data_IF_704549927978
#
_entry.id   IF_704549927978
#
_cell.length_a   1.000
_cell.length_b   1.000
_cell.length_c   1.000
_cell.angle_alpha   90.00
_cell.angle_beta   90.00
_cell.angle_gamma   90.00
#
_symmetry.space_group_name_H-M   'P 1'
#
loop_
_entity.id
_entity.type
_entity.pdbx_description
1 polymer ?
#
# COMPACT_ATOMS: atom_id res chain seq x y z
N UNK A 1 6.74 -6.63 -1.34
CA UNK A 1 6.82 -6.23 0.54
C UNK A 1 8.35 -6.27 0.91
N UNK A 2 8.19 -5.27 1.80
CA UNK A 2 10.33 -4.76 2.15
C UNK A 2 10.46 -5.73 3.41
N UNK A 3 11.46 -6.00 3.83
CA UNK A 3 11.89 -6.76 5.04
C UNK A 3 11.45 -6.04 6.08
N UNK A 4 10.87 -5.28 6.30
CA UNK A 4 10.11 -4.33 7.67
C UNK A 4 9.49 -4.97 8.35
N UNK A 5 9.38 -4.83 9.70
CA UNK A 5 8.60 -5.47 10.77
C UNK A 5 6.92 -4.96 10.57
N UNK A 6 6.69 -4.21 9.71
CA UNK A 6 5.29 -4.19 9.49
C UNK A 6 5.12 -4.66 8.01
N UNK A 7 6.22 -5.32 7.66
CA UNK A 7 5.71 -6.50 6.82
C UNK A 7 5.74 -7.56 7.12
N UNK A 8 6.35 -8.28 8.40
CA UNK A 8 6.30 -8.94 9.38
C UNK A 8 4.79 -9.04 10.00
N UNK A 9 4.53 -7.74 10.76
CA UNK A 9 3.23 -7.78 11.10
C UNK A 9 1.80 -7.96 10.28
N UNK A 10 2.03 -7.77 9.17
CA UNK A 10 0.68 -7.77 7.82
C UNK A 10 1.28 -9.31 7.57
N UNK A 11 1.88 -9.83 7.05
CA UNK A 11 2.01 -11.39 7.61
C UNK A 11 1.38 -12.44 8.57
N UNK A 12 2.59 -12.02 9.66
CA UNK A 12 1.39 -12.84 11.05
C UNK A 12 -0.21 -12.30 11.01
N UNK A 13 -0.43 -11.54 10.73
CA UNK A 13 -2.43 -11.19 10.68
C UNK A 13 -3.01 -11.94 9.42
N UNK A 14 -2.24 -11.72 8.32
CA UNK A 14 -3.27 -11.86 7.21
C UNK A 14 -2.89 -13.64 6.75
N UNK A 15 -1.67 -14.08 6.73
CA UNK A 15 -1.39 -15.71 6.10
C UNK A 15 -1.18 -16.21 7.66
N UNK A 16 -1.01 -16.05 8.79
CA UNK A 16 -0.85 -16.44 9.46
C UNK A 16 -0.49 -17.97 9.58
N UNK A 17 0.78 -18.23 9.09
CA UNK A 17 2.45 -19.08 9.18
C UNK A 17 2.37 -19.60 7.45
N UNK A 18 1.04 -19.33 6.99
CA UNK A 18 1.18 -19.63 5.76
C UNK A 18 1.56 -18.82 4.55
N UNK A 19 2.25 -19.43 3.47
CA UNK A 19 2.95 -18.26 2.43
C UNK A 19 1.36 -18.06 1.16
N UNK A 20 0.49 -18.31 1.13
CA UNK A 20 -0.60 -18.79 -0.10
C UNK A 20 -2.03 -18.68 1.32
N UNK A 21 -2.83 -17.86 0.53
CA UNK A 21 -4.19 -17.54 1.27
C UNK A 21 -5.21 -17.23 -0.21
N UNK A 22 -6.13 -18.03 -0.27
CA UNK A 22 -7.73 -17.45 -0.90
C UNK A 22 -8.33 -16.22 -0.05
N UNK A 23 -8.39 -15.22 -1.05
CA UNK A 23 -9.48 -14.63 -0.20
C UNK A 23 -10.52 -14.05 -1.59
N UNK A 24 -11.66 -14.12 -1.28
CA UNK A 24 -12.65 -13.21 -2.57
C UNK A 24 -12.60 -14.20 -3.78
N UNK A 25 -12.34 -15.59 -3.64
CA UNK A 25 -12.26 -16.23 -4.93
C UNK A 25 -10.55 -15.88 -5.88
N UNK A 26 -9.87 -14.84 -4.73
CA UNK A 26 -8.00 -14.49 -5.53
C UNK A 26 -6.93 -15.56 -4.55
N UNK A 27 -6.40 -16.14 -4.75
CA UNK A 27 -5.20 -16.78 -4.54
C UNK A 27 -4.16 -15.49 -4.63
N UNK A 28 -3.47 -15.22 -3.33
CA UNK A 28 -3.14 -14.31 -3.15
C UNK A 28 -1.09 -15.09 -2.13
N UNK A 29 0.08 -14.30 -2.86
CA UNK A 29 0.98 -14.78 -2.09
C UNK A 29 1.88 -13.98 -2.18
N UNK A 30 2.73 -14.10 -1.13
CA UNK A 30 3.76 -12.82 -0.53
C UNK A 30 4.85 -13.32 -0.91
N UNK A 31 5.98 -11.97 -1.52
CA UNK A 31 7.64 -12.22 -1.31
C UNK A 31 7.78 -10.96 -0.19
N UNK A 32 9.09 -10.64 0.16
CA UNK A 32 9.27 -10.49 0.95
C UNK A 32 11.29 -10.25 0.32
N UNK A 33 11.29 -8.92 0.49
CA UNK A 33 12.97 -8.19 -0.32
C UNK A 33 13.59 -7.56 0.40
N UNK A 34 14.76 -7.45 0.73
CA UNK A 34 15.25 -6.13 1.58
C UNK A 34 16.04 -5.15 0.33
N UNK A 35 16.52 -5.78 -0.24
CA UNK A 35 17.29 -4.83 -1.21
C UNK A 35 16.62 -4.58 -2.88
N UNK A 36 16.81 -3.62 -3.66
CA UNK A 36 16.66 -3.22 -4.64
C UNK A 36 17.16 -3.64 -5.89
N UNK A 37 18.05 -5.06 -5.94
CA UNK A 37 18.02 -5.98 -6.66
C UNK A 37 17.35 -7.05 -6.42
N UNK A 38 16.72 -7.59 -5.38
CA UNK A 38 15.86 -8.68 -4.86
C UNK A 38 14.25 -8.08 -5.93
N UNK A 39 14.56 -6.60 -5.27
CA UNK A 39 12.98 -6.28 -5.82
C UNK A 39 13.40 -6.45 -7.12
N UNK A 40 14.31 -5.78 -7.74
CA UNK A 40 13.80 -5.51 -9.73
C UNK A 40 13.56 -6.94 -9.77
N UNK A 41 14.44 -7.74 -9.19
CA UNK A 41 14.01 -9.71 -10.07
C UNK A 41 12.87 -9.65 -9.41
N UNK A 42 12.21 -9.39 -8.63
CA UNK A 42 11.06 -10.21 -8.07
C UNK A 42 10.19 -9.97 -8.97
N UNK A 43 9.76 -8.01 -9.41
CA UNK A 43 9.03 -7.65 -10.73
C UNK A 43 9.03 -8.55 -12.00
N UNK A 44 10.28 -8.66 -12.03
CA UNK A 44 10.49 -9.13 -13.93
C UNK A 44 9.95 -10.45 -13.59
N UNK A 45 10.14 -11.46 -12.38
CA UNK A 45 9.25 -12.47 -12.47
C UNK A 45 7.41 -12.60 -12.11
N UNK A 46 7.17 -11.58 -12.63
CA UNK A 46 5.66 -11.22 -12.14
C UNK A 46 4.54 -12.35 -13.13
N UNK A 47 4.66 -12.98 -13.88
CA UNK A 47 3.99 -13.45 -15.48
C UNK A 47 2.97 -14.66 -15.02
N UNK A 48 3.38 -14.63 -14.00
CA UNK A 48 2.64 -15.98 -13.23
C UNK A 48 1.25 -15.22 -12.05
N UNK A 49 1.71 -14.20 -12.36
CA UNK A 49 0.34 -13.24 -11.55
C UNK A 49 -0.70 -12.49 -12.47
N UNK A 50 -1.86 -12.12 -11.97
CA UNK A 50 -2.86 -10.93 -12.75
C UNK A 50 -2.36 -9.73 -12.28
N UNK A 51 -2.42 -9.11 -10.97
CA UNK A 51 -1.80 -7.98 -10.49
C UNK A 51 -0.71 -8.14 -9.44
N UNK A 52 -0.19 -7.22 -9.01
CA UNK A 52 0.98 -6.78 -7.63
C UNK A 52 0.06 -5.84 -7.10
N UNK A 53 0.38 -5.99 -5.34
CA UNK A 53 0.17 -5.19 -4.62
C UNK A 53 1.18 -5.04 -3.35
N UNK A 54 1.91 -3.98 -3.51
CA UNK A 54 2.72 -3.74 -2.38
C UNK A 54 2.44 -2.45 -1.69
N UNK A 55 2.14 -3.10 0.01
CA UNK A 55 1.63 -2.36 0.59
C UNK A 55 2.74 -1.35 1.61
N UNK A 56 3.98 -1.93 1.81
CA UNK A 56 5.20 -1.76 2.08
C UNK A 56 6.91 -1.95 1.06
N UNK A 57 7.34 -0.89 1.28
CA UNK A 57 8.52 -0.67 -0.01
C UNK A 57 9.54 0.19 0.96
N UNK A 58 9.23 1.11 1.91
CA UNK A 58 10.28 2.00 2.69
C UNK A 58 11.97 1.67 3.02
N UNK A 59 11.92 0.15 3.52
CA UNK A 59 13.21 -0.56 3.81
C UNK A 59 13.97 -1.27 2.67
N UNK A 60 13.51 -0.84 1.56
CA UNK A 60 14.59 -1.46 0.46
C UNK A 60 15.40 -0.80 0.54
N UNK A 61 16.65 -1.42 0.54
CA UNK A 61 18.21 -0.87 0.99
C UNK A 61 18.79 -0.87 -0.69
N UNK A 62 19.84 -0.18 -0.92
CA UNK A 62 20.64 0.03 -2.36
C UNK A 62 21.78 0.16 -1.80
N UNK A 63 22.65 -0.85 -2.43
CA UNK A 63 23.98 -0.95 -2.31
C UNK A 63 24.71 -0.41 -1.50
N UNK A 64 25.30 1.68 -2.36
CA UNK A 64 25.26 2.15 -1.29
C UNK A 64 25.42 2.22 -0.14
N UNK A 65 24.59 1.80 0.61
CA UNK A 65 23.84 1.88 2.05
C UNK A 65 22.54 2.83 1.95
N UNK A 66 21.91 2.62 2.87
CA UNK A 66 20.39 3.99 3.20
C UNK A 66 19.63 2.53 1.98
N UNK A 67 18.57 3.72 1.91
CA UNK A 67 17.15 3.24 1.60
C UNK A 67 16.95 3.69 0.22
N UNK A 68 16.31 3.24 -0.98
CA UNK A 68 16.15 3.69 -1.83
C UNK A 68 14.97 4.79 -1.92
N UNK A 69 14.85 5.71 -3.05
CA UNK A 69 14.05 7.09 -3.24
C UNK A 69 12.28 6.25 -3.26
N UNK A 70 11.51 6.22 -2.50
CA UNK A 70 10.48 6.27 -2.76
C UNK A 70 9.43 5.99 -4.23
N UNK A 71 9.77 7.46 -4.75
CA UNK A 71 9.31 7.99 -6.31
C UNK A 71 10.06 7.25 -7.23
N UNK A 72 11.44 6.94 -6.90
CA UNK A 72 11.55 5.81 -7.99
C UNK A 72 11.87 4.79 -8.28
N UNK A 73 11.81 3.93 -6.65
CA UNK A 73 10.80 2.66 -6.44
C UNK A 73 9.89 2.26 -7.27
N UNK A 74 8.54 3.29 -7.10
CA UNK A 74 7.36 2.92 -7.49
C UNK A 74 7.29 3.42 -9.25
N UNK A 75 7.97 4.74 -9.63
CA UNK A 75 8.12 4.89 -11.14
C UNK A 75 8.90 3.24 -11.72
N UNK A 76 10.42 3.02 -11.18
CA UNK A 76 10.57 1.77 -12.15
C UNK A 76 9.49 0.95 -11.61
N UNK A 77 9.17 0.71 -10.82
CA UNK A 77 8.22 -0.80 -10.31
C UNK A 77 7.12 -0.71 -11.35
N UNK A 78 6.03 0.61 -11.57
CA UNK A 78 5.07 0.74 -12.54
C UNK A 78 5.89 0.36 -14.32
N UNK A 79 6.99 1.06 -14.34
CA UNK A 79 7.24 1.23 -16.04
C UNK A 79 7.88 -0.15 -16.65
N UNK A 80 8.00 -1.29 -15.15
CA UNK A 80 8.87 -2.29 -15.38
C UNK A 80 7.28 -3.62 -15.13
N UNK A 81 6.08 -3.18 -14.58
CA UNK A 81 5.97 -4.30 -14.55
C UNK A 81 4.16 -4.46 -15.80
N UNK A 82 4.38 -5.95 -16.32
CA UNK A 82 3.75 -6.23 -17.41
C UNK A 82 1.87 -6.24 -16.59
N UNK A 83 1.69 -6.23 -15.14
CA UNK A 83 0.23 -6.04 -14.86
C UNK A 83 0.34 -5.16 -14.47
N UNK A 84 -1.17 -5.05 -13.67
CA UNK A 84 -1.52 -3.97 -13.09
C UNK A 84 -0.83 -3.76 -11.33
N UNK A 85 0.14 -2.70 -11.24
CA UNK A 85 0.71 -2.59 -9.37
C UNK A 85 -0.16 -1.30 -8.38
N UNK A 86 -1.05 -2.24 -7.66
CA UNK A 86 -1.58 -0.87 -6.76
C UNK A 86 -1.11 -0.84 -5.42
N UNK A 87 -0.88 0.13 -4.61
CA UNK A 87 -0.67 0.09 -3.23
C UNK A 87 -1.32 0.46 -1.89
N UNK A 88 -0.94 0.82 -1.45
CA UNK A 88 -1.94 1.33 0.18
C UNK A 88 -1.88 2.89 0.25
N UNK A 89 -1.03 3.64 -0.48
CA UNK A 89 -0.57 4.65 -0.24
C UNK A 89 -0.68 5.86 -1.54
N UNK A 90 -1.28 6.92 -1.05
CA UNK A 90 -2.23 7.93 -2.09
C UNK A 90 -1.19 8.49 -3.03
N UNK A 91 0.12 9.10 -2.14
CA UNK A 91 1.33 9.62 -3.00
C UNK A 91 2.14 8.95 -4.19
N UNK A 92 1.88 7.56 -3.88
CA UNK A 92 2.50 6.57 -5.08
C UNK A 92 1.09 6.32 -6.49
N UNK A 93 0.46 7.38 -6.58
CA UNK A 93 -0.60 7.61 -7.66
C UNK A 93 -0.33 8.82 -7.97
N UNK A 94 0.45 9.11 -9.34
CA UNK A 94 0.99 9.89 -10.13
C UNK A 94 0.87 9.85 -11.27
N UNK A 95 1.34 9.94 -12.87
CA UNK A 95 1.42 9.56 -14.03
C UNK A 95 1.49 8.43 -14.18
N UNK A 96 3.20 8.76 -13.89
CA UNK A 96 4.53 6.87 -14.40
C UNK A 96 4.22 5.97 -13.25
N UNK A 97 3.22 6.65 -11.83
CA UNK A 97 2.82 5.29 -10.82
C UNK A 97 2.27 4.56 -10.59
N UNK A 98 1.58 4.40 -9.47
CA UNK A 98 0.80 3.12 -9.68
C UNK A 98 -0.87 3.32 -10.39
N UNK A 99 -1.44 1.86 -10.55
CA UNK A 99 -2.50 1.93 -11.16
C UNK A 99 -3.69 2.65 -10.35
N UNK A 100 -3.37 2.29 -8.86
CA UNK A 100 -4.41 3.13 -7.86
C UNK A 100 -3.80 2.46 -6.04
N UNK A 101 -4.84 3.17 -5.47
CA UNK A 101 -4.42 2.63 -3.84
C UNK A 101 -5.61 3.00 -3.67
N UNK A 102 -5.18 1.85 -2.24
CA UNK A 102 -6.82 2.30 -1.06
C UNK A 102 -6.05 2.41 0.28
N UNK A 103 -6.13 4.06 0.33
CA UNK A 103 -5.47 4.69 1.71
C UNK A 103 -6.35 4.83 2.68
N UNK A 104 -5.46 5.59 3.38
CA UNK A 104 -6.12 6.21 4.82
C UNK A 104 -7.16 7.43 4.40
N UNK A 105 -8.33 7.91 5.02
CA UNK A 105 -8.45 9.42 4.60
C UNK A 105 -7.63 10.07 5.94
N UNK A 106 -6.49 10.29 5.46
CA UNK A 106 -5.52 10.98 6.05
C UNK A 106 -6.29 12.68 7.07
N UNK A 107 -7.16 13.09 6.49
CA UNK A 107 -7.79 14.18 6.77
C UNK A 107 -8.67 13.40 8.70
N UNK A 108 -9.55 12.71 8.04
CA UNK A 108 -10.40 12.19 8.95
C UNK A 108 -9.84 11.55 10.15
N UNK A 109 -8.34 10.91 9.81
CA UNK A 109 -7.75 10.28 10.68
C UNK A 109 -7.13 11.83 11.58
N UNK A 110 -6.59 12.53 11.05
CA UNK A 110 -6.26 13.81 12.01
C UNK A 110 -6.79 14.26 12.74
N UNK A 111 -8.35 14.10 12.33
CA UNK A 111 -9.25 15.10 13.18
C UNK A 111 -9.61 14.18 14.39
N UNK A 112 -9.45 13.07 14.19
CA UNK A 112 -9.50 11.40 15.20
C UNK A 112 -8.51 11.96 16.30
N UNK A 113 -7.23 12.06 15.67
CA UNK A 113 -6.00 12.35 16.64
C UNK A 113 -6.35 13.39 17.48
N UNK A 114 -6.35 14.59 17.08
CA UNK A 114 -6.76 15.62 17.51
C UNK A 114 -7.73 15.94 19.06
N UNK A 115 -8.78 14.59 18.72
CA UNK A 115 -10.21 14.60 19.45
C UNK A 115 -9.10 14.02 20.78
N UNK A 116 -8.06 12.56 20.53
CA UNK A 116 -7.25 11.93 21.21
C UNK A 116 -6.90 13.05 22.05
N UNK A 117 -5.83 13.65 21.45
CA UNK A 117 -5.22 14.66 22.54
C UNK A 117 -5.97 15.84 23.29
N UNK A 118 -7.17 16.23 22.74
CA UNK A 118 -8.01 17.12 23.73
C UNK A 118 -8.49 16.02 24.89
N UNK A 119 -8.69 14.98 24.75
CA UNK A 119 -8.98 13.97 25.84
C UNK A 119 -7.94 13.58 26.77
N UNK A 120 -6.84 13.67 26.37
CA UNK A 120 -5.40 13.84 26.98
C UNK A 120 -5.58 15.53 28.06
N UNK A 121 -5.78 16.14 27.19
CA UNK A 121 -5.54 17.82 28.03
C UNK A 121 -6.52 18.04 28.70
N UNK A 122 -7.61 18.19 28.73
CA UNK A 122 -8.48 18.45 29.00
C UNK A 122 -9.20 17.27 30.06
N UNK A 123 -9.42 16.35 29.48
CA UNK A 123 -10.19 14.83 30.19
C UNK A 123 -9.08 14.32 31.65
N UNK A 124 -8.04 14.43 30.92
CA UNK A 124 -6.69 13.99 31.67
C UNK A 124 -6.47 12.64 31.59
N UNK A 125 -7.30 12.02 30.80
CA UNK A 125 -7.23 10.35 30.06
C UNK A 125 -5.88 10.26 30.47
N UNK A 126 -5.41 9.27 30.61
CA UNK A 126 -4.25 8.84 30.74
C UNK A 126 -4.07 8.10 29.21
N UNK A 127 -2.45 8.42 28.62
CA UNK A 127 -2.45 7.46 27.58
C UNK A 127 -2.08 6.01 27.24
N UNK A 128 -2.28 5.33 28.18
CA UNK A 128 -1.86 4.01 28.61
C UNK A 128 -3.25 3.03 28.99
N UNK A 129 -4.14 4.22 29.01
CA UNK A 129 -5.43 3.36 29.43
C UNK A 129 -6.59 3.93 28.28
N UNK A 130 -5.90 4.70 27.10
CA UNK A 130 -7.00 5.04 25.84
C UNK A 130 -6.81 4.09 25.17
N UNK A 131 -8.03 3.80 24.67
CA UNK A 131 -8.37 2.65 23.43
C UNK A 131 -7.84 2.45 22.08
N UNK A 132 -7.68 1.89 21.23
CA UNK A 132 -7.03 1.97 20.00
C UNK A 132 -8.25 2.55 19.08
N UNK A 133 -7.88 3.09 18.44
CA UNK A 133 -9.30 3.75 17.31
C UNK A 133 -8.64 3.54 16.04
N UNK A 134 -9.43 2.23 15.61
CA UNK A 134 -9.07 1.71 13.96
C UNK A 134 -10.08 2.83 13.53
N UNK A 135 -9.31 3.46 12.08
CA UNK A 135 -9.92 3.74 11.04
C UNK A 135 -10.48 3.19 10.20
N UNK A 136 -12.23 3.56 9.96
CA UNK A 136 -12.85 2.07 9.35
C UNK A 136 -13.44 2.59 7.94
N UNK A 137 -12.10 3.59 7.42
CA UNK A 137 -12.68 4.21 6.03
C UNK A 137 -11.27 4.62 4.96
N UNK A 138 -11.48 3.95 3.86
CA UNK A 138 -10.08 4.42 3.33
C UNK A 138 -11.17 5.31 1.86
N UNK A 139 -10.22 5.84 1.29
CA UNK A 139 -10.01 6.23 0.18
C UNK A 139 -9.62 5.38 -1.26
N UNK A 140 -10.58 5.42 -2.65
CA UNK A 140 -9.80 5.14 -3.53
C UNK A 140 -8.99 6.25 -4.38
N UNK A 141 -8.02 6.01 -4.65
CA UNK A 141 -7.42 6.59 -5.50
C UNK A 141 -6.80 5.60 -7.02
N UNK A 142 -6.93 6.58 -7.97
CA UNK A 142 -6.66 6.28 -9.13
C UNK A 142 -5.95 6.47 -10.49
N UNK A 143 -5.35 5.86 -11.23
CA UNK A 143 -4.42 6.99 -11.77
C UNK A 143 -5.21 6.76 -13.42
N UNK A 144 -5.79 7.79 -13.87
CA UNK A 144 -6.55 7.35 -15.26
C UNK A 144 -5.23 6.79 -16.46
N UNK A 145 -4.32 7.21 -16.51
CA UNK A 145 -3.64 6.84 -17.68
C UNK A 145 -2.99 5.29 -17.34
N UNK A 146 -2.67 5.18 -16.17
CA UNK A 146 -2.57 3.53 -16.20
C UNK A 146 -3.63 2.74 -16.11
N UNK A 147 -5.19 2.81 -16.21
CA UNK A 147 -5.80 2.27 -16.31
C UNK A 147 -6.56 2.12 -17.54
N UNK A 148 -6.12 2.90 -18.27
CA UNK A 148 -6.39 3.38 -19.57
C UNK A 148 -4.77 1.98 -20.40
N UNK A 149 -3.90 2.04 -19.69
CA UNK A 149 -2.66 1.49 -20.28
C UNK A 149 -3.06 -0.12 -19.65
N UNK A 150 -3.63 -1.08 -18.87
CA UNK A 150 -4.24 -1.48 -18.49
C UNK A 150 -5.54 -1.99 -19.16
N UNK A 151 -6.03 -1.56 -19.69
CA UNK A 151 -7.43 -1.16 -20.23
C UNK A 151 -8.48 -2.05 -18.61
N UNK A 152 -8.30 -1.49 -17.89
CA UNK A 152 -9.38 -1.25 -16.79
C UNK A 152 -10.66 -0.42 -16.32
N UNK A 153 -11.65 -0.89 -16.43
CA UNK A 153 -12.76 -0.04 -16.08
C UNK A 153 -12.84 -0.11 -14.93
N UNK A 154 -13.11 1.13 -13.79
CA UNK A 154 -13.57 0.63 -12.92
C UNK A 154 -15.35 0.34 -12.88
N UNK A 155 -15.56 -0.10 -11.70
CA UNK A 155 -17.09 -0.35 -11.62
C UNK A 155 -17.85 1.48 -10.82
N UNK A 156 -18.94 1.26 -10.77
CA UNK A 156 -19.81 2.74 -10.19
C UNK A 156 -19.99 3.10 -9.38
N UNK A 157 -19.57 2.06 -7.94
CA UNK A 157 -20.19 1.87 -7.16
C UNK A 157 -18.72 2.64 -6.70
N UNK A 158 -17.77 2.02 -7.36
CA UNK A 158 -16.35 2.37 -6.24
C UNK A 158 -15.99 3.72 -7.42
N UNK A 159 -16.03 3.85 -8.78
CA UNK A 159 -16.14 5.07 -9.38
C UNK A 159 -16.72 6.75 -8.88
N UNK A 160 -17.83 6.54 -8.25
CA UNK A 160 -18.34 7.34 -7.30
C UNK A 160 -18.02 8.00 -6.03
N UNK A 161 -17.04 7.68 -5.53
CA UNK A 161 -16.10 7.68 -4.83
C UNK A 161 -14.53 7.84 -4.78
N UNK A 162 -14.11 7.96 -6.02
CA UNK A 162 -12.64 7.66 -6.08
C UNK A 162 -12.52 8.94 -6.02
N UNK A 163 -10.70 9.22 -6.13
CA UNK A 163 -10.26 10.39 -6.34
C UNK A 163 -9.05 10.29 -7.73
N UNK A 164 -9.36 11.42 -8.28
CA UNK A 164 -8.98 11.17 -10.14
C UNK A 164 -7.04 11.94 -9.54
N UNK A 165 -6.70 10.87 -10.50
CA UNK A 165 -5.04 11.57 -10.13
C UNK A 165 -4.16 11.62 -12.19
#
# INVERSE_FOLDING_TARGET
MDSSQSSTSIINVTFKDRTEISVSGMHVEYKIVSDWNEWQNTIKQQAEFDLIVSPTFHSIKVKSGGYIDVEDLIRWTSKNSDVPFFTNQDYTVFPEGAVGAYTLDAKAHGAQVAKMVASILEDKIVPRNMMYIMDRQGLFVFNEAQLKRFGISIPEPINSKATWR
#
